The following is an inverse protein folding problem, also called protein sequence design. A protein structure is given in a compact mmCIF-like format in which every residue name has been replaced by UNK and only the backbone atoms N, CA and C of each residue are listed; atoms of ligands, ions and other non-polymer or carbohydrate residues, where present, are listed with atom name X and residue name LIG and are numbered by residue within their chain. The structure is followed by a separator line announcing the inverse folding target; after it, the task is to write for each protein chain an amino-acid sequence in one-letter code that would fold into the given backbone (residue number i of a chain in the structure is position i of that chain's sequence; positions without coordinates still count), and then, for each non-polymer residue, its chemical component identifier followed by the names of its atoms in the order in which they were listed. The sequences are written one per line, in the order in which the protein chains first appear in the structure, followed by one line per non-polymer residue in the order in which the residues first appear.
data_IF_828190421355
#
_entry.id   IF_828190421355
#
_cell.length_a   1.000
_cell.length_b   1.000
_cell.length_c   1.000
_cell.angle_alpha   90.00
_cell.angle_beta   90.00
_cell.angle_gamma   90.00
#
_symmetry.space_group_name_H-M   'P 1'
#
loop_
_entity.id
_entity.type
_entity.pdbx_description
1 polymer ?
#
# COMPACT_ATOMS: atom_id res chain seq x y z
N UNK A 1 34.08 -69.43 -6.24
CA UNK A 1 32.91 -70.36 -5.34
C UNK A 1 31.68 -69.34 -4.54
N UNK A 2 30.72 -69.51 -4.86
CA UNK A 2 29.59 -70.02 -4.09
C UNK A 2 28.53 -69.33 -2.91
N UNK A 3 27.85 -68.81 -3.16
CA UNK A 3 26.85 -68.71 -2.07
C UNK A 3 26.54 -67.41 -1.90
N UNK A 4 25.51 -66.24 -1.84
CA UNK A 4 24.10 -66.26 -1.44
C UNK A 4 23.84 -66.61 -0.33
N UNK A 5 23.21 -65.38 0.31
CA UNK A 5 21.85 -65.51 0.82
C UNK A 5 21.36 -64.18 0.99
N UNK A 6 20.22 -63.89 0.96
CA UNK A 6 19.38 -62.67 0.70
C UNK A 6 18.40 -63.03 2.79
N UNK A 7 17.96 -61.52 3.12
CA UNK A 7 16.90 -61.44 3.72
C UNK A 7 16.36 -60.13 2.92
N UNK A 8 14.76 -60.61 3.02
CA UNK A 8 13.67 -59.48 2.79
C UNK A 8 13.43 -59.37 4.02
N UNK A 9 13.25 -58.11 4.23
CA UNK A 9 12.20 -57.41 4.86
C UNK A 9 11.12 -56.21 4.22
N UNK A 10 9.93 -57.31 3.64
CA UNK A 10 9.02 -56.45 2.98
C UNK A 10 7.66 -55.48 4.36
N UNK A 11 7.68 -54.58 4.26
CA UNK A 11 7.06 -53.96 5.76
C UNK A 11 5.69 -53.20 4.50
N UNK A 12 4.83 -53.76 4.25
CA UNK A 12 3.41 -53.25 3.59
C UNK A 12 2.41 -51.55 4.53
N UNK A 13 2.81 -50.76 4.61
CA UNK A 13 2.38 -50.02 4.90
C UNK A 13 1.34 -49.01 3.75
N UNK A 14 -0.20 -50.22 3.22
CA UNK A 14 -0.93 -49.45 2.19
C UNK A 14 -2.14 -49.15 3.44
N UNK A 15 -2.68 -47.57 2.65
CA UNK A 15 -4.05 -47.38 2.62
C UNK A 15 -4.57 -46.47 4.04
N UNK A 16 -4.92 -45.27 3.64
CA UNK A 16 -5.60 -43.81 3.99
C UNK A 16 -5.15 -42.85 3.50
N UNK A 17 -5.60 -42.87 2.50
CA UNK A 17 -5.90 -41.40 1.60
C UNK A 17 -7.24 -41.05 1.82
N UNK A 18 -7.89 -39.97 2.11
CA UNK A 18 -9.11 -39.70 1.66
C UNK A 18 -9.67 -39.34 0.33
N UNK A 19 -10.14 -40.11 0.07
CA UNK A 19 -10.55 -39.95 -1.55
C UNK A 19 -11.67 -38.66 -1.70
N UNK A 20 -11.26 -37.41 -2.33
CA UNK A 20 -11.87 -36.67 -2.86
C UNK A 20 -12.82 -37.05 -4.14
N UNK A 21 -14.11 -37.20 -4.25
CA UNK A 21 -14.76 -37.49 -5.22
C UNK A 21 -14.27 -36.55 -6.24
N UNK A 22 -13.77 -37.20 -7.81
CA UNK A 22 -13.76 -36.80 -9.00
C UNK A 22 -15.32 -36.41 -9.88
N UNK A 23 -15.77 -35.39 -9.84
CA UNK A 23 -16.74 -34.58 -10.24
C UNK A 23 -15.92 -34.28 -11.56
N UNK A 24 -16.24 -35.10 -13.00
CA UNK A 24 -16.04 -34.90 -13.98
C UNK A 24 -16.22 -33.52 -14.64
N UNK A 25 -15.35 -33.24 -15.51
CA UNK A 25 -15.08 -32.01 -16.16
C UNK A 25 -13.52 -32.19 -16.25
N UNK A 26 -13.27 -32.49 -18.00
CA UNK A 26 -11.57 -32.19 -18.55
C UNK A 26 -11.48 -30.74 -18.68
N UNK A 27 -10.46 -30.14 -18.58
CA UNK A 27 -9.92 -29.20 -18.53
C UNK A 27 -8.11 -29.50 -18.62
N UNK A 28 -7.85 -29.18 -19.81
CA UNK A 28 -6.32 -28.96 -19.57
C UNK A 28 -5.73 -28.39 -18.97
N UNK A 29 -4.78 -28.47 -17.72
CA UNK A 29 -4.29 -27.16 -17.09
C UNK A 29 -2.92 -26.77 -17.72
N UNK A 30 -3.04 -25.94 -18.53
CA UNK A 30 -2.79 -24.44 -19.17
C UNK A 30 -2.60 -23.61 -17.57
N UNK A 31 -0.88 -23.21 -17.82
CA UNK A 31 -0.93 -22.54 -16.31
C UNK A 31 -1.65 -21.18 -16.58
N UNK A 32 -2.08 -20.75 -15.19
CA UNK A 32 -3.39 -19.48 -15.04
C UNK A 32 -2.53 -18.33 -15.63
N UNK A 33 -3.52 -18.10 -16.62
CA UNK A 33 -3.34 -16.68 -17.41
C UNK A 33 -3.96 -15.80 -16.11
N UNK A 34 -3.33 -15.17 -15.52
CA UNK A 34 -3.51 -14.28 -14.53
C UNK A 34 -4.73 -13.49 -15.44
N UNK A 35 -6.22 -14.00 -14.81
CA UNK A 35 -7.52 -12.74 -15.20
C UNK A 35 -7.63 -11.84 -15.31
N UNK A 36 -7.03 -10.79 -16.43
CA UNK A 36 -6.92 -9.24 -16.45
C UNK A 36 -8.02 -9.30 -16.98
N UNK A 37 -9.38 -9.27 -16.45
CA UNK A 37 -10.53 -9.13 -17.41
C UNK A 37 -10.62 -7.99 -17.33
N UNK A 38 -11.00 -7.58 -18.93
CA UNK A 38 -11.09 -6.31 -19.19
C UNK A 38 -12.64 -5.43 -18.37
N UNK A 39 -12.65 -4.53 -17.69
CA UNK A 39 -12.69 -3.55 -16.66
C UNK A 39 -12.87 -4.08 -15.23
N UNK A 40 -11.36 -5.05 -14.66
CA UNK A 40 -11.23 -5.02 -12.95
C UNK A 40 -10.02 -4.43 -13.25
N UNK A 41 -9.80 -3.07 -14.13
CA UNK A 41 -8.46 -2.39 -13.59
C UNK A 41 -9.14 -0.60 -13.47
N UNK A 42 -8.45 -0.15 -12.42
CA UNK A 42 -9.01 1.32 -12.25
C UNK A 42 -7.43 1.92 -12.05
N UNK A 43 -7.18 3.15 -13.01
CA UNK A 43 -5.93 4.08 -12.89
C UNK A 43 -6.26 5.04 -11.77
N UNK A 44 -5.61 5.28 -10.64
CA UNK A 44 -5.52 6.20 -9.60
C UNK A 44 -5.06 7.47 -9.95
N UNK A 45 -5.76 8.49 -9.11
CA UNK A 45 -4.83 9.09 -9.51
C UNK A 45 -3.56 9.80 -9.07
N UNK A 46 -2.28 10.29 -9.57
CA UNK A 46 -1.16 10.04 -9.12
C UNK A 46 -0.89 11.17 -7.35
N UNK A 47 -0.28 10.30 -6.83
CA UNK A 47 0.39 10.17 -5.26
C UNK A 47 1.66 11.37 -5.66
N UNK A 48 1.74 12.11 -4.43
CA UNK A 48 3.28 12.75 -3.90
C UNK A 48 3.37 12.23 -2.69
N UNK A 49 4.32 12.14 -2.61
CA UNK A 49 4.95 11.08 -1.33
C UNK A 49 6.61 11.87 -1.25
N UNK A 50 7.06 12.63 0.45
CA UNK A 50 7.85 13.07 0.30
C UNK A 50 8.86 11.89 0.44
N UNK A 51 10.11 11.74 0.43
CA UNK A 51 11.50 11.28 0.42
C UNK A 51 12.19 11.41 1.22
N UNK A 52 12.43 11.06 2.82
CA UNK A 52 13.38 11.85 3.57
C UNK A 52 14.36 10.53 4.34
N UNK A 53 15.48 11.35 4.28
CA UNK A 53 16.07 10.20 5.39
C UNK A 53 17.11 11.72 6.67
N UNK A 54 16.26 10.83 7.59
CA UNK A 54 17.00 11.30 8.95
C UNK A 54 16.36 12.60 9.15
N UNK A 55 15.47 12.71 8.90
CA UNK A 55 14.34 14.27 8.88
C UNK A 55 14.99 14.93 8.08
N UNK A 56 15.29 14.98 6.88
CA UNK A 56 15.82 15.82 5.51
C UNK A 56 15.18 15.41 5.04
N UNK A 57 14.34 15.86 4.38
CA UNK A 57 13.78 16.13 2.89
C UNK A 57 14.86 15.95 1.42
N UNK A 58 14.60 14.52 0.56
CA UNK A 58 15.60 14.50 -0.51
C UNK A 58 14.94 15.05 -1.59
N UNK A 59 13.67 14.59 -1.69
CA UNK A 59 13.00 14.61 -3.24
C UNK A 59 11.42 14.26 -2.68
N UNK A 60 11.01 14.32 -3.91
CA UNK A 60 9.39 13.82 -3.54
C UNK A 60 9.56 12.28 -4.94
N UNK A 61 8.42 11.44 -4.50
CA UNK A 61 8.35 10.57 -5.31
C UNK A 61 6.82 10.53 -5.89
N UNK A 62 6.72 11.05 -7.47
CA UNK A 62 5.73 10.42 -8.26
C UNK A 62 4.76 9.55 -8.56
N UNK A 63 3.76 9.31 -7.97
CA UNK A 63 3.42 7.37 -8.14
C UNK A 63 2.42 7.47 -8.48
N UNK A 64 2.22 6.43 -9.91
CA UNK A 64 1.47 6.05 -10.20
C UNK A 64 0.56 4.70 -10.34
N UNK A 65 -0.49 4.96 -9.44
CA UNK A 65 -1.28 3.34 -8.42
C UNK A 65 -2.47 2.85 -9.34
N UNK A 66 -1.97 2.01 -9.70
CA UNK A 66 -3.30 0.72 -10.29
C UNK A 66 -3.82 0.05 -9.33
N UNK A 67 -5.05 -0.23 -9.43
CA UNK A 67 -6.05 -1.27 -8.90
C UNK A 67 -6.67 -2.10 -9.63
N UNK A 68 -6.12 -3.56 -9.51
CA UNK A 68 -7.11 -4.50 -9.98
C UNK A 68 -8.30 -4.87 -8.90
N UNK A 69 -9.36 -4.67 -9.47
CA UNK A 69 -10.66 -5.25 -8.46
C UNK A 69 -11.03 -6.67 -8.37
N UNK A 70 -11.47 -7.59 -7.85
CA UNK A 70 -11.91 -8.65 -7.92
C UNK A 70 -12.62 -9.09 -8.83
N UNK A 71 -13.32 -8.05 -9.06
CA UNK A 71 -14.86 -8.22 -10.10
C UNK A 71 -15.32 -6.59 -10.82
N UNK A 72 -15.68 -6.89 -12.19
CA UNK A 72 -15.91 -5.38 -12.45
C UNK A 72 -17.01 -4.22 -11.65
N UNK A 73 -17.59 -4.92 -10.79
CA UNK A 73 -18.27 -4.45 -9.59
C UNK A 73 -17.34 -3.65 -8.42
N UNK A 74 -16.34 -4.41 -8.05
CA UNK A 74 -15.75 -4.22 -7.22
C UNK A 74 -14.66 -2.74 -7.39
N UNK A 75 -14.74 -3.03 -8.92
CA UNK A 75 -14.17 -1.53 -9.36
C UNK A 75 -14.90 -0.44 -9.49
N UNK A 76 -16.15 -0.69 -10.03
CA UNK A 76 -17.00 0.20 -9.80
C UNK A 76 -17.15 1.09 -8.20
N UNK A 77 -17.42 -0.13 -7.36
CA UNK A 77 -17.06 0.51 -5.78
C UNK A 77 -15.91 1.50 -5.54
N UNK A 78 -14.69 1.22 -6.02
CA UNK A 78 -13.59 2.24 -6.07
C UNK A 78 -13.47 3.50 -7.15
N UNK A 79 -14.07 3.75 -7.89
CA UNK A 79 -14.13 4.60 -8.51
C UNK A 79 -15.66 5.30 -7.92
N UNK A 80 -16.53 4.44 -7.09
CA UNK A 80 -17.94 5.56 -6.65
C UNK A 80 -17.04 6.10 -5.38
N UNK A 81 -16.16 5.32 -5.18
CA UNK A 81 -14.99 6.17 -3.05
C UNK A 81 -13.86 6.42 -3.95
N UNK A 82 -14.03 7.26 -4.60
CA UNK A 82 -12.33 7.30 -5.57
C UNK A 82 -11.70 8.53 -4.72
N UNK A 83 -12.73 9.50 -4.00
CA UNK A 83 -12.42 10.53 -3.14
C UNK A 83 -12.23 9.85 -1.70
N UNK A 84 -12.51 8.91 -1.19
CA UNK A 84 -12.73 8.82 0.24
C UNK A 84 -10.51 7.56 -0.03
N UNK A 85 -11.07 6.67 -0.86
CA UNK A 85 -9.39 6.32 -1.06
C UNK A 85 -8.34 7.23 -1.77
N UNK A 86 -8.38 8.42 -2.31
CA UNK A 86 -7.28 8.68 -2.71
C UNK A 86 -6.60 9.89 -1.11
N UNK A 87 -7.34 10.29 -0.39
CA UNK A 87 -7.72 10.81 0.44
C UNK A 87 -7.14 10.08 1.63
N UNK A 88 -7.14 8.44 2.14
CA UNK A 88 -6.43 7.77 2.55
C UNK A 88 -5.23 7.20 2.42
N UNK A 89 -4.97 7.00 0.88
CA UNK A 89 -3.92 7.69 0.15
C UNK A 89 -2.40 8.42 0.67
N UNK A 90 -3.03 9.72 0.61
CA UNK A 90 -2.87 10.91 0.79
C UNK A 90 -2.02 10.74 2.15
N UNK A 91 -3.54 10.42 3.05
CA UNK A 91 -2.89 10.27 4.46
C UNK A 91 -1.89 9.31 5.10
N UNK A 92 -1.38 7.87 4.37
CA UNK A 92 -0.68 6.80 4.21
C UNK A 92 0.96 7.66 4.22
N UNK A 93 0.95 7.75 2.41
CA UNK A 93 2.40 7.96 2.36
C UNK A 93 3.09 9.25 3.11
N UNK A 94 1.88 10.49 3.50
CA UNK A 94 2.27 11.26 4.54
C UNK A 94 2.83 10.72 5.68
N UNK A 95 2.19 10.01 6.36
CA UNK A 95 2.52 9.24 7.73
C UNK A 95 3.48 8.92 7.96
N UNK A 96 3.87 7.97 7.17
CA UNK A 96 5.22 7.28 7.68
C UNK A 96 6.24 6.94 6.19
N UNK A 97 7.23 6.59 6.27
CA UNK A 97 8.22 6.36 5.28
C UNK A 97 8.01 5.36 4.18
N UNK A 98 8.50 6.17 3.00
CA UNK A 98 7.89 5.00 1.74
C UNK A 98 9.20 4.28 1.68
N UNK A 99 10.43 5.04 1.42
CA UNK A 99 11.96 4.78 1.31
C UNK A 99 12.11 3.15 1.34
N UNK A 100 13.27 2.46 0.22
CA UNK A 100 13.46 1.11 1.00
C UNK A 100 14.83 1.49 1.91
N UNK A 101 14.96 0.18 2.99
CA UNK A 101 15.66 0.29 3.90
C UNK A 101 17.29 0.35 2.72
N UNK A 102 18.06 1.76 3.81
CA UNK A 102 19.55 1.96 2.72
C UNK A 102 19.60 2.49 2.10
N UNK A 103 18.41 2.52 1.18
CA UNK A 103 18.44 3.74 0.13
C UNK A 103 17.13 4.83 -0.07
N UNK A 104 17.27 5.78 0.44
CA UNK A 104 16.45 6.87 1.15
C UNK A 104 15.72 7.77 -0.65
N UNK A 105 16.44 7.17 -1.66
CA UNK A 105 16.22 7.62 -2.85
C UNK A 105 15.00 6.69 -3.61
N UNK A 106 15.15 5.69 -3.31
CA UNK A 106 14.10 4.46 -3.88
C UNK A 106 12.76 4.05 -3.52
N UNK A 107 12.08 4.13 -3.77
CA UNK A 107 10.59 3.74 -3.00
C UNK A 107 10.38 1.73 -2.66
N UNK A 108 10.23 1.59 -1.51
CA UNK A 108 10.00 0.16 -1.02
C UNK A 108 8.66 -0.30 -1.62
N UNK A 109 8.38 -0.45 -3.34
CA UNK A 109 7.40 -0.98 -3.62
C UNK A 109 6.79 -1.96 -3.13
N UNK A 110 7.05 -3.26 -2.34
CA UNK A 110 6.38 -3.86 -1.70
C UNK A 110 5.99 -3.63 -0.56
N UNK A 111 6.82 -2.98 0.25
CA UNK A 111 5.97 -2.08 2.08
C UNK A 111 4.92 -1.10 1.22
N UNK A 112 4.64 -0.35 0.13
CA UNK A 112 3.87 1.04 -0.50
C UNK A 112 2.86 -0.14 -0.85
N UNK A 113 2.61 -1.36 -1.52
CA UNK A 113 2.13 -2.15 -2.26
C UNK A 113 0.91 -2.64 -1.14
N UNK A 114 1.77 -3.37 0.07
CA UNK A 114 0.74 -3.90 1.12
C UNK A 114 0.07 -2.75 2.01
N UNK A 115 0.69 -1.49 2.18
CA UNK A 115 0.01 -0.37 2.66
C UNK A 115 -1.75 0.53 2.03
N UNK A 116 -1.06 0.64 0.86
CA UNK A 116 -2.31 0.84 0.15
C UNK A 116 -3.24 0.35 -0.25
N UNK A 117 -2.80 -1.07 0.09
CA UNK A 117 -3.91 -2.38 -0.27
C UNK A 117 -4.98 -2.52 0.90
N UNK A 118 -4.02 -2.48 1.95
CA UNK A 118 -4.69 -1.99 3.37
C UNK A 118 -5.62 -1.08 3.63
N UNK A 119 -5.07 0.37 2.96
CA UNK A 119 -5.81 1.31 3.13
C UNK A 119 -7.88 1.45 2.24
N UNK A 120 -7.45 0.84 1.19
CA UNK A 120 -8.19 0.20 0.06
C UNK A 120 -9.51 -0.59 0.54
N UNK A 121 -8.77 -1.87 1.37
CA UNK A 121 -9.41 -2.50 2.17
C UNK A 121 -10.62 -1.63 3.48
N UNK A 122 -9.85 -1.48 3.85
CA UNK A 122 -10.24 0.11 5.04
C UNK A 122 -11.48 0.68 4.36
N UNK A 123 -11.58 1.21 3.43
CA UNK A 123 -12.15 2.24 2.63
C UNK A 123 -13.47 1.23 1.92
N UNK A 124 -12.94 0.18 1.72
CA UNK A 124 -14.11 -0.22 0.50
C UNK A 124 -14.82 -2.06 1.07
N UNK A 125 -14.05 -1.96 1.78
CA UNK A 125 -14.18 -3.65 2.52
C UNK A 125 -13.23 -4.37 1.68
N UNK A 126 -12.98 -5.62 2.96
CA UNK A 126 -12.40 -6.79 2.41
C UNK A 126 -12.54 -7.59 1.21
N UNK A 127 -11.95 -7.74 0.26
CA UNK A 127 -12.27 -8.94 -0.65
C UNK A 127 -12.23 -8.43 -1.96
N UNK A 128 -12.71 -6.76 -2.35
CA UNK A 128 -12.76 -5.88 -2.96
C UNK A 128 -11.82 -5.78 -3.95
N UNK A 129 -10.38 -5.97 -3.52
CA UNK A 129 -9.21 -5.36 -4.49
C UNK A 129 -8.50 -7.01 -4.44
N UNK A 130 -7.89 -7.51 -5.78
CA UNK A 130 -6.93 -8.12 -6.23
C UNK A 130 -5.71 -7.65 -5.73
N UNK A 131 -5.14 -6.69 -6.31
CA UNK A 131 -3.53 -6.12 -6.33
C UNK A 131 -3.90 -4.47 -6.56
N UNK A 132 -2.99 -4.13 -6.15
CA UNK A 132 -2.21 -2.80 -6.52
C UNK A 132 -0.71 -2.80 -6.48
N UNK A 133 -0.72 -2.47 -7.60
CA UNK A 133 0.76 -1.92 -8.67
C UNK A 133 0.70 -0.48 -9.31
N UNK A 134 2.64 -0.61 -9.33
CA UNK A 134 2.15 1.04 -10.12
C UNK A 134 3.04 0.75 -11.39
N UNK A 135 2.42 1.93 -12.57
CA UNK A 135 2.79 1.89 -13.64
C UNK A 135 2.63 0.65 -14.59
N UNK A 136 3.13 0.24 -15.41
CA UNK A 136 2.78 -0.82 -16.82
C UNK A 136 3.35 -2.20 -16.52
N UNK A 137 4.56 -1.77 -15.36
CA UNK A 137 5.69 -3.15 -15.18
C UNK A 137 6.50 -3.06 -16.52
N UNK A 138 6.57 -1.80 -17.48
CA UNK A 138 7.32 -1.46 -18.16
C UNK A 138 8.29 -0.72 -17.43
N UNK A 139 9.81 -0.70 -18.67
CA UNK A 139 10.54 0.23 -18.31
C UNK A 139 9.95 1.85 -18.89
N UNK A 140 8.90 1.64 -20.01
CA UNK A 140 8.57 3.07 -20.24
C UNK A 140 7.55 4.11 -18.92
N UNK A 141 7.15 3.17 -18.09
CA UNK A 141 6.03 3.52 -17.23
C UNK A 141 6.58 2.67 -15.84
N UNK A 142 7.45 3.12 -14.92
CA UNK A 142 8.00 2.81 -14.06
C UNK A 142 7.08 2.79 -12.86
N UNK A 143 5.87 3.97 -12.88
CA UNK A 143 4.68 4.34 -12.11
C UNK A 143 5.30 4.91 -10.98
N UNK A 144 6.70 4.97 -11.29
CA UNK A 144 7.62 5.51 -9.68
C UNK A 144 8.23 6.27 -10.07
N UNK A 145 8.79 7.98 -10.25
CA UNK A 145 9.58 8.92 -10.14
C UNK A 145 10.15 9.16 -9.42
N UNK A 146 11.30 9.53 -8.63
CA UNK A 146 11.55 9.97 -7.56
C UNK A 146 12.30 11.47 -8.52
N UNK A 147 12.06 12.82 -7.77
CA UNK A 147 12.51 13.96 -8.28
C UNK A 147 13.41 14.42 -7.28
N UNK A 148 14.60 14.45 -7.04
CA UNK A 148 15.66 15.14 -6.16
C UNK A 148 15.24 16.53 -6.38
N UNK A 149 15.08 17.30 -5.01
CA UNK A 149 15.30 18.74 -4.29
C UNK A 149 16.44 19.37 -5.22
N UNK A 150 15.86 19.91 -5.82
CA UNK A 150 16.59 20.87 -7.21
C UNK A 150 17.53 21.61 -5.78
N UNK A 151 18.79 21.74 -5.61
CA UNK A 151 19.85 22.36 -4.68
C UNK A 151 19.69 23.87 -4.63
N UNK A 152 18.72 24.71 -5.11
CA UNK A 152 18.85 25.99 -5.26
C UNK A 152 17.33 26.41 -4.43
N UNK A 153 16.94 25.82 -3.77
CA UNK A 153 15.67 26.26 -2.75
C UNK A 153 16.61 26.63 -1.48
N UNK A 154 16.97 28.17 -1.16
CA UNK A 154 17.23 28.80 -0.73
C UNK A 154 16.75 28.69 0.70
N UNK A 155 17.53 28.29 1.75
CA UNK A 155 16.97 27.76 3.12
C UNK A 155 16.15 29.12 3.43
N UNK A 156 14.39 28.69 3.43
CA UNK A 156 13.60 29.97 4.45
C UNK A 156 14.54 31.00 5.37
N UNK A 157 14.76 31.70 5.47
CA UNK A 157 14.80 32.82 6.52
C UNK A 157 14.41 32.64 7.50
N UNK A 158 15.28 32.48 8.85
CA UNK A 158 14.82 32.46 9.94
C UNK A 158 14.39 33.48 10.67
N UNK A 159 13.73 34.45 9.63
CA UNK A 159 12.69 35.75 9.70
C UNK A 159 11.44 35.01 9.74
N UNK A 160 11.10 34.14 9.13
CA UNK A 160 9.38 34.35 8.97
C UNK A 160 9.38 33.00 9.99
N UNK A 161 9.78 32.13 10.88
CA UNK A 161 9.44 31.58 12.07
C UNK A 161 9.12 32.54 13.37
N UNK A 162 8.74 33.80 13.12
CA UNK A 162 7.87 34.56 14.13
C UNK A 162 6.64 35.10 13.62
N UNK A 163 6.00 34.10 13.27
CA UNK A 163 4.48 34.57 13.45
C UNK A 163 4.34 34.66 14.96
N UNK A 164 4.11 35.80 15.95
CA UNK A 164 4.15 36.01 16.66
C UNK A 164 2.48 35.85 17.00
N UNK A 165 2.28 35.00 18.21
CA UNK A 165 1.18 34.42 18.30
C UNK A 165 0.20 35.23 18.84
N UNK A 166 -1.00 35.68 18.33
CA UNK A 166 -1.83 36.56 19.33
C UNK A 166 -1.92 36.81 20.91
N UNK A 167 -1.66 37.53 21.29
CA UNK A 167 -1.83 37.76 23.13
C UNK A 167 -2.46 36.95 23.51
N UNK A 168 -3.14 35.79 24.38
CA UNK A 168 -3.90 35.36 25.35
C UNK A 168 -5.11 36.34 25.67
N UNK A 169 -6.00 36.40 25.11
CA UNK A 169 -7.45 37.25 25.96
C UNK A 169 -7.50 36.75 27.20
N UNK A 170 -6.70 37.64 27.97
CA UNK A 170 -7.45 37.55 29.35
C UNK A 170 -8.56 38.19 29.65
N UNK A 171 -9.34 37.24 30.07
CA UNK A 171 -11.07 37.52 30.15
C UNK A 171 -10.90 38.08 31.46
N UNK A 172 -10.98 39.10 32.03
CA UNK A 172 -11.29 39.52 33.37
C UNK A 172 -12.33 38.74 34.43
N UNK A 173 -11.34 38.31 35.79
CA UNK A 173 -12.02 37.85 36.81
C UNK A 173 -13.30 38.96 37.39
N UNK A 174 -14.49 37.83 37.80
CA UNK A 174 -15.72 38.45 38.30
C UNK A 174 -15.55 38.57 39.16
N UNK A 175 -15.36 39.37 39.99
CA UNK A 175 -15.17 39.76 41.62
C UNK A 175 -16.59 39.46 42.22
N UNK A 176 -16.57 38.88 42.58
CA UNK A 176 -18.27 38.53 43.70
C UNK A 176 -18.06 39.17 44.91
N UNK A 177 -18.73 40.19 44.56
CA UNK A 177 -18.66 41.31 45.84
C UNK A 177 -20.07 40.83 46.85
N UNK A 178 -19.83 40.65 47.93
CA UNK A 178 -21.04 40.51 49.01
C UNK A 178 -21.61 41.13 49.61
N UNK A 179 -22.39 41.65 49.35
CA UNK A 179 -23.32 42.40 51.11
C UNK A 179 -24.82 41.95 50.88
N UNK A 180 -25.27 41.68 51.70
CA UNK A 180 -26.12 41.73 52.04
C UNK A 180 -26.34 41.67 53.44
N UNK A 181 -26.82 42.99 54.40
CA UNK A 181 -27.50 43.33 55.63
C UNK A 181 -28.63 43.38 55.54
#
# INVERSE_FOLDING_TARGET
MRRALSLITLVAALMASPAFAAGHGGGDAKPDKKTNDPGTKVDMPFLIAPMNKDGVLLGYAYISPKVIGTSSSAVLAVREKLAFVQDAFVRDVNAAPISAPGDPTQVDRALLTRRLTADLQKVLGPGKVAKVYFGDDTAADPGIQFSPLHPTQTPVPAALVDETAPPAETKPAKTADATHH
#
